data_IF_728758827428
#
_entry.id   IF_728758827428
#
_cell.length_a   1.000
_cell.length_b   1.000
_cell.length_c   1.000
_cell.angle_alpha   90.00
_cell.angle_beta   90.00
_cell.angle_gamma   90.00
#
_symmetry.space_group_name_H-M   'P 1'
#
loop_
_entity.id
_entity.type
_entity.pdbx_description
1 polymer ?
#
# COMPACT_ATOMS: atom_id res chain seq x y z
N UNK A 1 19.98 -10.60 -17.19
CA UNK A 1 20.61 -9.14 -16.47
C UNK A 1 21.24 -9.55 -15.22
N UNK A 2 22.49 -9.07 -15.07
CA UNK A 2 22.66 -9.81 -13.57
C UNK A 2 22.54 -8.73 -12.59
N UNK A 3 21.52 -8.93 -11.88
CA UNK A 3 21.63 -7.99 -10.50
C UNK A 3 21.73 -8.70 -9.58
N UNK A 4 22.22 -7.36 -8.43
CA UNK A 4 22.40 -7.67 -7.10
C UNK A 4 21.09 -7.81 -5.63
N UNK A 5 20.78 -8.82 -5.65
CA UNK A 5 19.72 -8.49 -4.26
C UNK A 5 20.72 -8.96 -3.12
N UNK A 6 19.69 -8.19 -2.06
CA UNK A 6 20.39 -7.88 -0.68
C UNK A 6 18.79 -7.51 0.02
N UNK A 7 18.72 -8.55 1.54
CA UNK A 7 17.77 -8.30 2.08
C UNK A 7 17.35 -6.83 2.81
N UNK A 8 16.62 -6.18 2.97
CA UNK A 8 16.41 -4.71 3.26
C UNK A 8 16.18 -4.92 4.97
N UNK A 9 15.41 -5.98 5.78
CA UNK A 9 16.11 -6.52 7.36
C UNK A 9 16.23 -8.21 7.37
N UNK A 10 16.38 -8.62 8.78
CA UNK A 10 16.45 -10.00 8.94
C UNK A 10 15.20 -10.89 8.32
N UNK A 11 13.96 -10.35 8.59
CA UNK A 11 12.42 -10.72 8.77
C UNK A 11 12.05 -10.73 6.86
N UNK A 12 11.97 -9.58 6.45
CA UNK A 12 11.35 -8.72 5.49
C UNK A 12 11.72 -8.18 4.35
N UNK A 13 11.57 -8.22 2.92
CA UNK A 13 12.15 -7.41 2.24
C UNK A 13 13.03 -7.26 1.36
N UNK A 14 13.32 -7.07 0.53
CA UNK A 14 14.71 -7.43 -0.89
C UNK A 14 14.77 -5.91 -1.28
N UNK A 15 16.30 -5.70 -1.32
CA UNK A 15 17.00 -4.56 -2.52
C UNK A 15 17.39 -5.38 -3.57
N UNK A 16 17.46 -4.67 -4.75
CA UNK A 16 17.77 -4.83 -5.70
C UNK A 16 18.69 -3.65 -6.55
N UNK A 17 19.61 -3.46 -6.72
CA UNK A 17 20.91 -2.93 -7.59
C UNK A 17 21.23 -3.63 -9.21
N UNK A 18 21.37 -2.84 -10.21
CA UNK A 18 22.17 -3.47 -11.35
C UNK A 18 20.84 -3.44 -12.21
N UNK A 19 19.91 -3.32 -12.03
CA UNK A 19 18.91 -3.69 -12.72
C UNK A 19 18.24 -2.66 -13.73
N UNK A 20 18.01 -2.49 -14.78
CA UNK A 20 17.65 -1.26 -15.67
C UNK A 20 16.43 -1.59 -16.44
N UNK A 21 15.39 -1.52 -15.72
CA UNK A 21 13.76 -1.92 -16.44
C UNK A 21 13.20 -0.69 -17.46
N UNK A 22 14.26 0.14 -17.45
CA UNK A 22 13.73 1.36 -18.43
C UNK A 22 14.34 0.83 -20.01
N UNK A 23 15.51 0.25 -19.89
CA UNK A 23 16.13 -0.69 -21.55
C UNK A 23 14.89 -1.52 -21.80
N UNK A 24 13.88 -1.74 -20.96
CA UNK A 24 12.89 -3.00 -21.21
C UNK A 24 13.14 -4.50 -20.48
N UNK A 25 12.26 -4.97 -20.58
CA UNK A 25 12.42 -6.48 -19.67
C UNK A 25 11.56 -7.17 -20.24
N UNK A 26 11.86 -8.51 -20.25
CA UNK A 26 10.86 -9.38 -20.59
C UNK A 26 9.61 -10.34 -20.23
N UNK A 27 8.96 -10.86 -20.32
CA UNK A 27 7.88 -11.43 -19.53
C UNK A 27 8.86 -12.25 -18.41
N UNK A 28 9.42 -13.30 -18.69
CA UNK A 28 10.07 -13.97 -17.52
C UNK A 28 10.78 -13.69 -16.15
N UNK A 29 12.08 -12.20 -16.89
CA UNK A 29 12.26 -11.35 -15.66
C UNK A 29 11.80 -11.03 -14.53
N UNK A 30 10.01 -10.22 -15.64
CA UNK A 30 9.03 -9.49 -14.70
C UNK A 30 8.43 -10.88 -14.28
N UNK A 31 8.24 -12.29 -13.72
CA UNK A 31 7.40 -13.07 -13.34
C UNK A 31 8.72 -13.71 -12.42
N UNK A 32 9.86 -13.46 -12.60
CA UNK A 32 10.93 -13.63 -11.56
C UNK A 32 10.93 -12.54 -10.38
N UNK A 33 10.92 -11.86 -11.02
CA UNK A 33 10.95 -10.09 -10.29
C UNK A 33 9.26 -10.40 -8.86
N UNK A 34 8.37 -11.02 -10.11
CA UNK A 34 6.97 -11.38 -8.57
C UNK A 34 7.26 -12.06 -8.12
N UNK A 35 7.98 -12.90 -8.00
CA UNK A 35 8.23 -14.69 -6.89
C UNK A 35 9.45 -13.81 -6.19
N UNK A 36 10.47 -13.29 -6.43
CA UNK A 36 11.06 -12.95 -5.65
C UNK A 36 10.73 -11.82 -4.56
N UNK A 37 9.46 -10.98 -4.88
CA UNK A 37 8.61 -10.37 -4.28
C UNK A 37 8.09 -10.48 -3.01
N UNK A 38 7.37 -12.08 -3.28
CA UNK A 38 6.84 -12.83 -2.85
C UNK A 38 7.31 -13.68 -1.59
N UNK A 39 8.96 -14.10 -2.19
CA UNK A 39 9.86 -15.07 -1.32
C UNK A 39 10.35 -14.00 -0.04
N UNK A 40 10.54 -12.57 -0.58
CA UNK A 40 10.78 -11.09 0.25
C UNK A 40 10.03 -11.13 1.34
N UNK A 41 8.91 -11.54 1.15
CA UNK A 41 7.67 -11.20 2.38
C UNK A 41 6.88 -10.08 1.84
N UNK A 42 6.90 -9.57 0.37
CA UNK A 42 6.12 -8.67 0.23
C UNK A 42 6.89 -7.71 -0.31
N UNK A 43 7.69 -7.00 0.32
CA UNK A 43 8.69 -5.69 0.13
C UNK A 43 9.81 -6.06 -0.93
N UNK A 44 9.55 -4.85 -1.47
CA UNK A 44 11.05 -5.00 -2.55
C UNK A 44 11.13 -3.69 -2.98
N UNK A 45 12.53 -2.91 -3.49
CA UNK A 45 13.15 -1.75 -3.61
C UNK A 45 14.04 -2.23 -4.98
N UNK A 46 13.85 -1.58 -6.05
CA UNK A 46 14.30 -1.12 -7.60
C UNK A 46 14.63 -0.08 -7.27
N UNK A 47 16.33 0.10 -7.27
CA UNK A 47 17.21 1.40 -7.04
C UNK A 47 17.32 1.73 -8.47
N UNK A 48 17.46 3.11 -8.92
CA UNK A 48 18.27 3.87 -10.29
C UNK A 48 17.17 4.10 -11.51
N UNK A 49 15.81 3.89 -11.01
CA UNK A 49 14.76 3.16 -11.87
C UNK A 49 14.76 5.09 -13.10
N UNK A 50 14.57 4.66 -14.09
CA UNK A 50 13.85 5.65 -15.27
C UNK A 50 12.89 5.77 -16.39
N UNK A 51 11.95 4.52 -15.18
CA UNK A 51 10.47 4.15 -15.85
C UNK A 51 10.15 5.56 -16.68
N UNK A 52 9.28 5.25 -17.79
CA UNK A 52 8.04 6.00 -18.38
C UNK A 52 6.58 5.40 -17.79
N UNK A 53 5.76 6.30 -17.58
CA UNK A 53 4.28 5.40 -17.16
C UNK A 53 4.39 4.40 -17.56
N UNK A 54 4.17 4.28 -19.41
CA UNK A 54 3.88 3.09 -19.91
C UNK A 54 4.87 1.75 -19.05
N UNK A 55 5.95 1.83 -19.33
CA UNK A 55 6.62 1.06 -18.70
C UNK A 55 6.38 0.72 -17.18
N UNK A 56 5.91 1.87 -16.33
CA UNK A 56 5.55 1.43 -14.99
C UNK A 56 4.09 0.64 -14.80
N UNK A 57 3.66 1.12 -15.76
CA UNK A 57 1.90 0.26 -15.82
C UNK A 57 2.17 -1.23 -16.54
N UNK A 58 2.71 -0.91 -17.58
CA UNK A 58 3.47 -2.22 -18.27
C UNK A 58 4.39 -3.39 -17.09
N UNK A 59 4.94 -3.32 -16.22
CA UNK A 59 5.21 -3.58 -15.27
C UNK A 59 4.45 -4.28 -14.18
N UNK A 60 3.64 -3.36 -13.62
CA UNK A 60 2.84 -3.24 -12.64
C UNK A 60 1.36 -4.54 -13.54
N UNK A 61 1.51 -4.54 -14.18
CA UNK A 61 0.32 -5.86 -14.90
C UNK A 61 0.82 -7.18 -14.98
N UNK A 62 2.08 -7.28 -14.44
CA UNK A 62 2.55 -8.52 -14.28
C UNK A 62 2.31 -8.85 -12.61
N UNK A 63 2.12 -7.67 -11.79
CA UNK A 63 1.36 -8.43 -10.49
C UNK A 63 -0.07 -8.58 -10.34
N UNK A 64 -0.89 -8.35 -11.58
CA UNK A 64 -2.37 -8.67 -11.86
C UNK A 64 -3.08 -7.19 -12.40
N UNK A 65 -4.20 -7.52 -12.71
CA UNK A 65 -5.29 -6.28 -12.80
C UNK A 65 -4.88 -4.88 -12.28
N UNK A 66 -4.87 -3.82 -12.93
CA UNK A 66 -4.99 -2.45 -11.92
C UNK A 66 -6.01 -1.24 -11.69
N UNK A 67 -5.67 -1.10 -10.50
CA UNK A 67 -6.48 -0.03 -10.80
C UNK A 67 -6.92 1.15 -11.44
N UNK A 68 -7.59 1.65 -12.10
CA UNK A 68 -7.79 2.69 -12.72
C UNK A 68 -7.46 2.50 -14.16
N UNK A 69 -7.66 0.95 -14.62
CA UNK A 69 -7.92 0.26 -16.12
C UNK A 69 -9.34 0.53 -16.10
N UNK A 70 -9.87 1.37 -16.98
CA UNK A 70 -11.10 1.33 -17.58
C UNK A 70 -11.90 -0.26 -17.74
N UNK A 71 -11.06 -1.58 -17.97
CA UNK A 71 -12.12 -2.24 -18.67
C UNK A 71 -11.98 -3.28 -17.36
N UNK A 72 -11.38 -3.15 -16.01
CA UNK A 72 -11.06 -3.77 -14.63
C UNK A 72 -12.22 -3.27 -14.13
N UNK A 73 -11.34 -2.08 -13.11
CA UNK A 73 -12.20 -0.96 -12.03
C UNK A 73 -11.48 0.43 -12.10
N UNK A 74 -12.41 1.28 -12.46
CA UNK A 74 -11.83 2.64 -12.66
C UNK A 74 -11.96 3.00 -11.39
N UNK A 75 -11.39 3.87 -11.10
CA UNK A 75 -11.15 4.57 -9.35
C UNK A 75 -11.98 5.43 -9.47
N UNK A 76 -12.73 5.71 -8.38
CA UNK A 76 -13.60 6.52 -7.84
C UNK A 76 -13.73 7.98 -7.74
N UNK A 77 -14.89 8.79 -8.27
CA UNK A 77 -14.58 10.35 -8.35
C UNK A 77 -13.64 10.71 -6.90
N UNK A 78 -13.75 10.16 -6.14
CA UNK A 78 -13.17 10.81 -4.80
C UNK A 78 -11.17 10.86 -4.92
N UNK A 79 -11.21 10.08 -5.55
CA UNK A 79 -9.41 10.33 -6.03
C UNK A 79 -9.08 10.14 -7.47
N UNK A 80 -10.50 10.39 -8.30
CA UNK A 80 -10.02 10.88 -9.68
C UNK A 80 -9.20 11.72 -10.34
N UNK A 81 -9.29 13.34 -9.00
CA UNK A 81 -9.02 14.23 -9.26
C UNK A 81 -7.08 14.54 -9.42
N UNK A 82 -6.94 13.00 -9.01
CA UNK A 82 -5.12 13.02 -8.39
C UNK A 82 -4.43 11.65 -9.80
N UNK A 83 -5.35 11.27 -10.20
CA UNK A 83 -4.75 10.45 -11.12
C UNK A 83 -4.09 11.39 -12.61
N UNK A 84 -3.00 10.25 -13.48
CA UNK A 84 -2.12 10.84 -14.53
C UNK A 84 -3.58 11.20 -15.69
N UNK A 85 -2.93 12.99 -15.95
CA UNK A 85 -3.81 12.72 -17.31
C UNK A 85 -4.37 12.16 -18.13
N UNK A 86 -3.19 11.25 -18.77
CA UNK A 86 -3.58 10.33 -19.75
C UNK A 86 -3.33 9.02 -19.26
N UNK A 87 -3.18 8.62 -18.29
CA UNK A 87 -2.61 6.91 -17.90
C UNK A 87 -3.46 7.03 -16.25
N UNK A 88 -4.59 6.71 -16.17
CA UNK A 88 -5.60 6.46 -15.44
C UNK A 88 -5.71 5.32 -14.74
N UNK A 89 -4.75 4.52 -14.60
CA UNK A 89 -3.89 3.48 -13.48
C UNK A 89 -3.07 4.13 -13.09
N UNK A 90 -2.36 5.25 -13.33
CA UNK A 90 -1.55 5.67 -12.30
C UNK A 90 -2.12 7.11 -11.26
N UNK A 91 -2.16 6.70 -9.49
CA UNK A 91 -2.17 7.67 -9.06
C UNK A 91 -0.76 8.58 -8.95
N UNK A 92 -1.08 9.60 -8.70
CA UNK A 92 0.09 10.64 -8.39
C UNK A 92 -0.29 11.24 -7.02
N UNK A 93 0.84 11.24 -6.13
CA UNK A 93 1.21 11.58 -4.66
C UNK A 93 2.34 12.90 -4.62
N UNK A 94 1.85 13.48 -4.46
CA UNK A 94 2.55 15.10 -4.95
C UNK A 94 2.07 16.13 -4.31
N UNK A 95 3.40 17.09 -3.29
CA UNK A 95 2.63 18.34 -2.91
C UNK A 95 2.84 19.19 -3.80
N UNK A 96 3.53 19.05 -4.98
CA UNK A 96 3.67 19.87 -6.70
C UNK A 96 2.43 20.51 -6.80
N UNK A 97 2.37 22.12 -7.19
CA UNK A 97 0.95 22.51 -8.33
C UNK A 97 1.43 22.82 -9.91
N UNK A 98 0.23 22.48 -10.31
CA UNK A 98 0.91 22.94 -11.89
C UNK A 98 0.60 24.31 -11.78
N UNK A 99 1.07 25.29 -13.43
CA UNK A 99 1.01 26.70 -13.87
C UNK A 99 -0.36 27.29 -13.51
N UNK A 100 -0.98 26.50 -14.14
CA UNK A 100 -2.63 26.87 -13.36
C UNK A 100 -3.23 27.01 -11.67
N UNK A 101 -1.95 26.55 -11.00
CA UNK A 101 -2.49 26.49 -9.60
C UNK A 101 -2.99 25.08 -9.07
N UNK A 102 -3.38 24.16 -10.02
CA UNK A 102 -4.10 22.78 -9.52
C UNK A 102 -3.11 22.24 -9.14
N UNK A 103 -3.48 21.17 -8.15
CA UNK A 103 -2.77 20.10 -7.54
C UNK A 103 -2.10 19.17 -8.14
N UNK A 104 -1.12 19.22 -8.57
CA UNK A 104 -0.76 17.84 -9.47
C UNK A 104 -0.96 16.65 -8.97
N UNK A 105 -1.08 15.92 -7.55
CA UNK A 105 -1.09 15.24 -7.34
C UNK A 105 -1.96 15.13 -5.71
N UNK A 106 -1.99 13.93 -4.75
CA UNK A 106 -2.51 14.13 -3.39
C UNK A 106 -1.40 15.05 -2.64
N UNK A 107 -1.15 15.73 -1.88
CA UNK A 107 -0.42 16.04 -0.66
C UNK A 107 -0.80 15.14 0.23
N UNK A 108 0.25 14.41 0.90
CA UNK A 108 -0.34 14.29 2.57
C UNK A 108 -1.31 12.86 2.50
N UNK A 109 -1.12 12.29 1.32
CA UNK A 109 -1.36 10.98 1.53
C UNK A 109 -0.97 9.83 2.03
N UNK A 110 -1.86 8.88 2.77
CA UNK A 110 -1.08 7.77 3.71
C UNK A 110 -0.59 8.26 4.77
N UNK A 111 -0.85 10.16 5.29
CA UNK A 111 0.05 9.74 6.41
C UNK A 111 -0.46 9.18 8.02
N UNK A 112 -0.77 8.50 7.90
CA UNK A 112 -1.51 7.16 8.73
C UNK A 112 -1.30 5.75 8.57
N UNK A 113 -1.18 4.71 9.48
CA UNK A 113 -1.18 3.42 9.43
C UNK A 113 -2.51 3.07 8.48
N UNK A 114 -2.12 2.70 6.91
CA UNK A 114 -3.23 1.72 6.16
C UNK A 114 -2.55 0.64 5.25
N UNK A 115 -3.99 0.14 5.01
CA UNK A 115 -3.05 -1.18 3.80
C UNK A 115 -4.07 -0.16 2.74
N UNK A 116 -3.54 -0.17 1.30
CA UNK A 116 -3.94 0.53 0.39
C UNK A 116 -5.53 -0.23 -0.03
N UNK A 117 -6.33 0.34 0.04
CA UNK A 117 -8.23 0.14 -0.67
C UNK A 117 -8.66 -0.73 -0.04
N UNK A 118 -8.12 -1.14 1.54
CA UNK A 118 -8.94 -2.06 2.45
C UNK A 118 -10.31 -1.93 2.47
N UNK A 119 -10.79 -1.37 1.87
CA UNK A 119 -12.26 -0.77 2.24
C UNK A 119 -13.08 -1.58 0.76
N UNK A 120 -12.53 -2.10 -0.01
CA UNK A 120 -13.02 -2.57 -1.22
C UNK A 120 -13.53 -4.49 -1.26
N UNK A 121 -13.91 -4.86 -1.70
CA UNK A 121 -14.50 -6.41 -1.60
C UNK A 121 -12.90 -7.11 -1.91
N UNK A 122 -12.69 -6.32 -3.16
CA UNK A 122 -11.38 -6.96 -3.73
C UNK A 122 -10.16 -5.98 -3.43
N UNK A 123 -9.08 -5.70 -1.79
CA UNK A 123 -8.69 -4.80 -1.58
C UNK A 123 -6.99 -4.17 -2.70
N UNK A 124 -6.47 -3.81 -2.37
CA UNK A 124 -5.40 -3.80 -3.48
C UNK A 124 -4.13 -4.72 -2.56
N UNK A 125 -3.74 -5.56 -4.31
CA UNK A 125 -2.88 -6.77 -3.68
C UNK A 125 -1.02 -5.99 -3.83
N UNK A 126 -1.08 -5.39 -4.22
CA UNK A 126 -0.05 -4.87 -4.61
C UNK A 126 -0.05 -3.21 -4.93
N UNK A 127 0.92 -2.49 -4.09
CA UNK A 127 0.91 -1.19 -4.89
C UNK A 127 2.70 -0.90 -5.32
N UNK A 128 3.02 -0.31 -6.69
CA UNK A 128 4.28 0.22 -7.04
C UNK A 128 4.49 1.17 -7.06
N UNK A 129 5.18 1.94 -6.16
CA UNK A 129 5.65 3.81 -6.12
C UNK A 129 6.52 3.93 -6.66
N UNK A 130 6.77 4.58 -7.97
CA UNK A 130 8.20 5.16 -8.59
C UNK A 130 8.09 6.39 -8.02
N UNK A 131 9.29 6.82 -7.73
CA UNK A 131 9.85 8.10 -6.78
C UNK A 131 10.66 8.92 -8.27
N UNK A 132 10.02 9.50 -8.45
CA UNK A 132 10.09 10.20 -9.60
C UNK A 132 11.01 12.17 -8.97
N UNK A 133 10.42 12.37 -8.22
CA UNK A 133 11.30 13.44 -7.24
C UNK A 133 11.17 13.84 -6.25
N UNK A 134 12.08 13.69 -5.22
CA UNK A 134 12.11 13.36 -3.75
C UNK A 134 12.71 14.54 -2.78
N UNK A 135 12.46 15.29 -1.83
CA UNK A 135 13.24 16.09 -1.17
C UNK A 135 14.28 15.61 -0.66
N UNK A 136 15.38 16.23 -0.80
CA UNK A 136 16.74 16.11 -0.02
C UNK A 136 16.69 15.39 1.66
N UNK A 137 15.70 15.84 2.05
CA UNK A 137 15.66 14.82 3.34
C UNK A 137 14.16 15.10 4.00
N UNK A 138 13.80 13.59 4.48
CA UNK A 138 12.31 13.92 4.97
C UNK A 138 11.93 12.49 3.73
N UNK A 139 10.08 12.81 3.91
CA UNK A 139 9.48 11.99 3.01
C UNK A 139 9.96 10.72 3.20
N UNK A 140 9.80 9.71 3.77
CA UNK A 140 10.39 8.60 4.37
C UNK A 140 8.73 8.01 4.54
N UNK A 141 8.69 6.51 3.77
CA UNK A 141 7.72 5.85 3.92
C UNK A 141 8.12 4.39 5.04
N UNK A 142 7.64 4.17 5.95
CA UNK A 142 7.61 3.20 7.04
C UNK A 142 6.87 2.19 6.67
N UNK A 143 7.20 0.70 6.87
CA UNK A 143 6.39 -0.46 6.79
C UNK A 143 6.78 -1.08 8.11
N UNK A 144 5.60 -1.98 8.72
CA UNK A 144 4.75 -2.49 9.20
C UNK A 144 4.52 -4.22 8.83
N UNK A 145 5.33 -5.04 9.08
CA UNK A 145 5.00 -6.42 8.64
C UNK A 145 3.91 -7.45 9.57
N UNK A 146 3.07 -7.18 9.44
CA UNK A 146 1.69 -7.91 10.10
C UNK A 146 1.55 -9.47 9.94
N UNK A 147 2.63 -9.92 9.12
CA UNK A 147 2.67 -11.64 9.10
C UNK A 147 3.75 -12.16 10.29
N UNK A 148 4.58 -11.01 10.36
CA UNK A 148 5.33 -11.18 12.02
C UNK A 148 4.90 -10.91 12.98
N UNK A 149 3.71 -10.01 13.01
CA UNK A 149 3.54 -9.63 13.97
C UNK A 149 2.04 -10.21 14.06
N UNK A 150 1.49 -11.39 13.30
CA UNK A 150 0.60 -12.32 13.59
C UNK A 150 1.28 -13.02 14.00
N UNK A 151 2.31 -13.82 13.35
CA UNK A 151 3.57 -14.95 14.21
C UNK A 151 3.66 -15.11 15.35
N UNK A 152 4.16 -13.21 16.19
CA UNK A 152 4.35 -13.06 17.57
C UNK A 152 3.13 -13.22 18.35
N UNK A 153 2.03 -13.44 18.18
CA UNK A 153 0.78 -13.60 18.64
C UNK A 153 1.15 -14.55 20.05
N UNK A 154 0.64 -15.04 21.04
CA UNK A 154 0.18 -15.93 21.64
C UNK A 154 -0.79 -17.02 20.85
N UNK A 155 -0.80 -18.36 21.13
CA UNK A 155 -1.56 -19.05 20.57
C UNK A 155 -2.97 -19.02 20.89
N UNK A 156 -3.41 -18.73 22.29
CA UNK A 156 -4.48 -18.36 22.61
C UNK A 156 -5.45 -16.59 21.53
N UNK A 157 -4.16 -15.66 21.63
CA UNK A 157 -4.76 -14.69 21.25
C UNK A 157 -5.03 -15.01 19.59
N UNK A 158 -4.05 -15.87 18.42
CA UNK A 158 -4.46 -16.32 17.71
C UNK A 158 -5.60 -17.07 17.41
N UNK A 159 -6.36 -17.95 18.31
CA UNK A 159 -7.33 -18.68 18.30
C UNK A 159 -8.34 -17.92 18.64
N UNK A 160 -8.47 -16.91 19.41
CA UNK A 160 -9.42 -15.33 19.02
C UNK A 160 -9.73 -14.93 18.12
N UNK A 161 -8.63 -14.46 17.58
CA UNK A 161 -8.62 -13.66 16.18
C UNK A 161 -9.24 -14.22 14.70
N UNK A 162 -8.46 -15.66 14.39
CA UNK A 162 -8.94 -16.42 13.54
C UNK A 162 -10.14 -16.36 13.12
N UNK A 163 -11.20 -16.73 13.66
CA UNK A 163 -12.62 -16.60 13.77
C UNK A 163 -13.46 -15.54 13.04
N UNK A 164 -12.95 -13.91 13.44
CA UNK A 164 -13.47 -12.89 13.40
C UNK A 164 -13.21 -12.36 12.17
N UNK A 165 -13.42 -11.29 12.13
CA UNK A 165 -13.89 -10.47 10.65
C UNK A 165 -14.28 -8.70 11.28
N UNK A 166 -13.82 -8.11 10.50
CA UNK A 166 -13.96 -6.63 10.42
C UNK A 166 -14.19 -5.88 9.67
N UNK A 167 -15.06 -4.66 9.81
CA UNK A 167 -15.72 -3.93 9.02
C UNK A 167 -14.57 -2.54 8.53
N UNK A 168 -13.67 -2.42 7.18
CA UNK A 168 -13.29 -1.51 6.70
C UNK A 168 -14.12 -0.44 5.94
N UNK A 169 -13.58 1.01 6.19
CA UNK A 169 -14.68 1.95 5.70
C UNK A 169 -13.60 3.26 5.50
N UNK A 170 -14.10 3.54 4.21
CA UNK A 170 -13.26 4.84 3.60
C UNK A 170 -13.89 5.91 4.60
N UNK A 171 -14.89 5.98 5.22
CA UNK A 171 -15.49 6.87 5.99
C UNK A 171 -14.37 7.33 7.63
N UNK A 172 -13.57 5.86 7.61
CA UNK A 172 -12.58 6.47 8.97
C UNK A 172 -11.47 7.02 8.95
N UNK A 173 -11.43 6.92 7.58
CA UNK A 173 -9.74 7.73 7.08
C UNK A 173 -10.59 9.02 6.53
N UNK A 174 -11.46 9.42 6.02
CA UNK A 174 -12.44 11.08 5.76
C UNK A 174 -12.70 11.52 7.00
N UNK A 175 -12.89 11.00 8.18
CA UNK A 175 -13.39 11.68 8.55
C UNK A 175 -12.11 12.02 10.27
N UNK A 176 -11.46 10.95 10.01
CA UNK A 176 -10.02 10.92 11.01
C UNK A 176 -8.80 11.82 10.41
N UNK A 177 -8.60 11.38 9.71
CA UNK A 177 -7.00 11.81 9.17
C UNK A 177 -6.93 12.60 7.95
N UNK A 178 -8.08 13.05 7.45
CA UNK A 178 -7.90 14.65 6.77
C UNK A 178 -8.68 15.84 7.27
N UNK A 179 -7.56 16.72 7.07
CA UNK A 179 -7.91 18.02 7.77
C UNK A 179 -9.12 18.89 7.81
N UNK A 180 -9.44 18.56 6.58
CA UNK A 180 -11.23 18.46 5.69
C UNK A 180 -12.19 17.46 5.46
N UNK A 181 -12.92 17.61 6.16
CA UNK A 181 -13.80 16.51 6.07
C UNK A 181 -13.74 15.75 4.23
N UNK A 182 -13.27 14.86 3.40
CA UNK A 182 -13.50 14.44 2.28
C UNK A 182 -15.34 13.95 2.09
N UNK A 183 -15.90 14.81 1.51
CA UNK A 183 -17.62 14.77 1.56
C UNK A 183 -17.24 13.42 0.23
N UNK A 184 -17.58 12.14 0.62
CA UNK A 184 -18.25 11.13 0.32
C UNK A 184 -19.13 11.14 -0.85
N UNK A 185 -19.37 12.42 -1.80
CA UNK A 185 -20.39 12.42 -2.52
C UNK A 185 -20.59 11.05 -3.49
N UNK A 186 -21.64 9.86 -3.21
CA UNK A 186 -21.75 9.18 -3.69
C UNK A 186 -21.25 7.98 -3.44
N UNK A 187 -21.45 7.47 -2.32
CA UNK A 187 -21.61 6.08 -1.85
C UNK A 187 -22.81 5.23 -2.80
N UNK A 188 -21.87 5.31 -4.25
CA UNK A 188 -23.03 4.15 -5.37
C UNK A 188 -22.87 2.50 -4.96
N UNK A 189 -23.47 2.10 -4.19
CA UNK A 189 -23.61 0.62 -3.68
C UNK A 189 -22.50 0.01 -2.71
N UNK A 190 -22.32 0.68 -1.45
CA UNK A 190 -21.45 0.18 -0.58
C UNK A 190 -20.58 -0.02 -0.93
N UNK A 191 -19.56 0.24 -2.08
CA UNK A 191 -18.44 0.52 -2.85
C UNK A 191 -17.22 0.91 -1.79
N UNK A 192 -17.58 1.37 -1.32
CA UNK A 192 -16.42 2.21 0.15
C UNK A 192 -16.19 1.63 1.58
N UNK A 193 -16.97 0.35 1.80
CA UNK A 193 -16.94 -0.48 2.94
C UNK A 193 -17.38 -1.76 2.60
N UNK A 194 -16.26 -2.67 3.09
CA UNK A 194 -16.39 -4.22 2.82
C UNK A 194 -16.07 -4.99 4.58
N UNK A 195 -15.92 -6.20 4.08
CA UNK A 195 -15.93 -6.86 6.07
C UNK A 195 -15.09 -8.16 5.33
N UNK A 196 -14.03 -8.32 6.10
CA UNK A 196 -12.77 -8.97 5.57
C UNK A 196 -12.46 -9.53 7.15
N UNK A 197 -11.84 -11.21 7.09
CA UNK A 197 -11.21 -11.46 8.19
C UNK A 197 -10.33 -10.78 8.67
N UNK A 198 -10.20 -10.85 9.97
CA UNK A 198 -9.30 -10.06 10.92
C UNK A 198 -7.88 -10.68 10.49
N UNK A 199 -7.47 -12.31 10.79
CA UNK A 199 -6.53 -12.45 9.84
C UNK A 199 -6.74 -12.79 8.62
N UNK A 200 -5.67 -12.78 7.69
CA UNK A 200 -5.92 -13.13 6.31
C UNK A 200 -4.96 -14.16 5.80
N UNK A 201 -5.42 -14.64 4.93
CA UNK A 201 -4.49 -15.88 4.38
C UNK A 201 -4.00 -15.37 3.22
N UNK A 202 -2.45 -15.65 2.64
CA UNK A 202 -2.39 -15.35 1.19
C UNK A 202 -2.42 -16.75 0.86
N UNK A 203 -2.53 -16.65 -0.59
CA UNK A 203 -2.72 -17.99 -1.42
C UNK A 203 -1.77 -18.61 -1.89
N UNK A 204 -0.44 -17.69 -2.30
CA UNK A 204 0.76 -18.45 -2.86
C UNK A 204 1.81 -19.65 -1.70
N UNK A 205 1.86 -19.36 -0.29
CA UNK A 205 2.48 -19.91 0.54
C UNK A 205 1.32 -20.17 1.83
N UNK A 206 0.22 -19.79 1.73
CA UNK A 206 -0.78 -19.51 3.10
C UNK A 206 -0.40 -19.15 4.55
N UNK A 207 0.51 -18.38 4.01
CA UNK A 207 1.32 -17.23 5.28
C UNK A 207 0.10 -16.37 5.90
N UNK A 208 -0.26 -16.79 7.27
CA UNK A 208 -1.30 -15.63 7.83
C UNK A 208 -0.76 -14.53 8.18
N UNK A 209 -1.56 -13.09 8.16
CA UNK A 209 -1.40 -11.78 8.51
C UNK A 209 -2.20 -10.98 9.26
N UNK A 210 -2.28 -10.16 9.77
CA UNK A 210 -3.49 -9.15 10.61
C UNK A 210 -3.61 -8.34 9.67
N UNK A 211 -5.43 -8.23 9.50
CA UNK A 211 -5.65 -7.35 8.34
C UNK A 211 -6.73 -6.43 9.05
N UNK A 212 -6.18 -6.15 10.23
CA UNK A 212 -6.85 -4.20 10.04
C UNK A 212 -5.69 -2.97 10.21
N UNK A 213 -6.74 -1.84 10.36
CA UNK A 213 -5.14 -0.45 10.44
C UNK A 213 -6.25 0.10 10.71
N UNK A 214 -5.83 1.35 11.24
CA UNK A 214 -6.36 2.75 11.83
C UNK A 214 -7.04 3.35 10.76
N UNK A 215 -6.23 3.66 9.71
CA UNK A 215 -6.86 4.35 8.71
C UNK A 215 -8.27 3.87 7.84
N UNK A 216 -9.00 2.33 8.32
CA UNK A 216 -9.92 1.85 7.76
C UNK A 216 -10.78 1.24 8.41
N UNK A 217 -9.87 0.62 9.38
CA UNK A 217 -11.12 -0.62 10.05
C UNK A 217 -11.75 0.11 11.20
N UNK A 218 -13.40 0.01 11.11
CA UNK A 218 -14.67 0.88 11.69
C UNK A 218 -14.71 -0.25 12.99
N UNK A 219 -14.58 -1.28 13.15
CA UNK A 219 -14.85 -1.85 14.08
C UNK A 219 -14.73 -3.89 13.79
N UNK A 220 -14.57 -4.75 14.59
CA UNK A 220 -14.73 -5.86 14.34
C UNK A 220 -16.17 -6.36 14.24
N UNK A 221 -16.77 -7.19 14.02
CA UNK A 221 -17.72 -7.73 13.62
C UNK A 221 -18.09 -8.44 14.62
N UNK A 222 -19.71 -8.17 14.93
CA UNK A 222 -20.61 -9.25 16.21
C UNK A 222 -19.98 -9.05 17.61
N UNK A 223 -18.82 -8.04 17.96
CA UNK A 223 -18.92 -7.72 19.24
C UNK A 223 -19.35 -6.20 19.58
N UNK A 224 -19.35 -5.92 20.63
CA UNK A 224 -20.00 -4.31 21.00
C UNK A 224 -18.78 -3.16 20.93
N UNK A 225 -18.92 -2.04 21.01
CA UNK A 225 -18.04 -1.06 20.90
C UNK A 225 -16.49 -1.20 21.62
N UNK A 226 -17.26 -1.40 22.56
CA UNK A 226 -15.90 -1.56 24.06
C UNK A 226 -14.93 -2.44 23.56
N UNK A 227 -15.54 -3.89 23.42
CA UNK A 227 -14.76 -4.97 22.88
C UNK A 227 -13.90 -5.00 21.91
N UNK A 228 -14.77 -4.39 20.96
CA UNK A 228 -13.91 -4.11 19.53
C UNK A 228 -12.53 -2.81 19.49
N UNK A 229 -13.08 -2.20 20.35
CA UNK A 229 -11.91 -0.63 20.55
C UNK A 229 -10.74 -1.81 21.46
N UNK A 230 -11.12 -2.30 22.39
CA UNK A 230 -9.82 -3.02 23.13
C UNK A 230 -9.18 -3.71 22.24
N UNK A 231 -9.61 -4.58 21.55
CA UNK A 231 -8.95 -5.91 21.19
C UNK A 231 -7.96 -4.85 19.45
N UNK A 232 -8.68 -4.63 18.92
CA UNK A 232 -8.40 -3.45 17.48
C UNK A 232 -7.14 -2.12 17.92
N UNK A 233 -7.02 -1.86 19.31
CA UNK A 233 -6.09 -0.77 19.79
C UNK A 233 -4.75 -1.90 20.57
N UNK A 234 -4.85 -2.88 21.34
CA UNK A 234 -4.00 -3.90 21.41
C UNK A 234 -3.26 -3.98 20.08
N UNK A 235 -4.22 -4.56 18.75
CA UNK A 235 -3.38 -5.39 17.48
C UNK A 235 -2.55 -4.06 16.69
N UNK A 236 -3.27 -2.78 16.67
CA UNK A 236 -2.56 -1.66 16.19
C UNK A 236 -1.31 -1.16 17.18
N UNK A 237 -1.34 -1.67 17.89
CA UNK A 237 0.25 -1.02 19.26
C UNK A 237 1.00 -2.00 18.66
N UNK A 238 0.25 -3.63 19.11
CA UNK A 238 1.55 -4.73 18.66
C UNK A 238 1.84 -4.56 17.35
N UNK A 239 1.38 -4.26 15.93
CA UNK A 239 1.81 -4.39 15.00
C UNK A 239 2.60 -3.49 14.23
N UNK A 240 2.87 -2.17 15.14
CA UNK A 240 4.00 -1.52 14.88
C UNK A 240 5.23 -1.15 15.77
N UNK A 241 5.37 -2.64 16.31
CA UNK A 241 6.67 -2.72 17.44
C UNK A 241 8.14 -2.72 16.45
N UNK A 242 9.18 -2.18 16.45
CA UNK A 242 10.30 -2.02 16.31
C UNK A 242 10.62 -3.08 15.70
N UNK A 243 10.31 -4.25 15.60
CA UNK A 243 11.12 -5.79 15.06
C UNK A 243 10.10 -5.77 14.05
N UNK A 244 9.33 -5.13 13.80
CA UNK A 244 8.21 -5.44 12.52
C UNK A 244 8.17 -4.24 11.43
N UNK A 245 8.88 -3.17 11.93
CA UNK A 245 9.07 -2.24 11.41
C UNK A 245 10.33 -2.00 10.27
N UNK A 246 10.23 -1.73 8.78
CA UNK A 246 11.50 -1.40 8.13
C UNK A 246 11.53 0.31 7.76
N UNK A 247 11.76 1.13 7.71
CA UNK A 247 11.90 2.52 7.30
C UNK A 247 12.56 2.76 5.96
N UNK A 248 11.69 3.16 4.85
CA UNK A 248 12.61 3.43 3.42
C UNK A 248 12.99 5.17 3.56
N UNK A 249 14.05 4.78 3.34
CA UNK A 249 14.60 6.82 2.99
C UNK A 249 14.51 6.05 1.32
N UNK A 250 14.09 7.74 0.59
CA UNK A 250 13.36 7.52 -0.98
C UNK A 250 15.00 7.93 -1.70
N UNK A 251 15.40 7.34 -2.62
CA UNK A 251 16.01 8.36 -3.59
C UNK A 251 15.34 8.46 -4.86
N UNK A 252 15.86 9.16 -5.40
CA UNK A 252 14.91 9.93 -7.23
C UNK A 252 15.37 8.36 -7.97
N UNK A 253 14.19 7.46 -8.44
CA UNK A 253 14.45 6.77 -9.41
C UNK A 253 14.47 5.46 -8.06
N UNK A 254 14.36 5.39 -6.84
CA UNK A 254 13.72 4.05 -6.34
C UNK A 254 12.07 3.54 -6.99
N UNK A 255 12.11 2.23 -7.24
CA UNK A 255 10.75 1.44 -7.51
C UNK A 255 10.67 0.57 -6.19
N UNK A 256 9.35 0.99 -5.64
CA UNK A 256 9.02 0.49 -4.19
C UNK A 256 7.94 -0.58 -4.75
N UNK A 257 7.59 -1.71 -4.43
CA UNK A 257 6.85 -2.77 -4.28
C UNK A 257 6.23 -3.19 -2.95
N UNK A 258 5.22 -3.06 -2.89
CA UNK A 258 4.51 -3.68 -1.56
C UNK A 258 3.18 -4.41 -1.65
N UNK A 259 3.05 -5.44 -0.97
CA UNK A 259 2.04 -6.25 -0.53
C UNK A 259 0.97 -5.68 0.76
N UNK A 260 0.04 -5.09 0.23
CA UNK A 260 -1.19 -4.58 0.82
C UNK A 260 -1.62 -5.69 1.96
N UNK A 261 -1.43 -7.39 1.50
CA UNK A 261 -2.09 -8.24 1.78
C UNK A 261 -1.33 -8.67 3.18
N UNK A 262 -0.13 -8.49 3.59
CA UNK A 262 0.86 -8.55 4.71
C UNK A 262 1.43 -7.27 5.34
N UNK A 263 1.42 -6.21 4.83
CA UNK A 263 2.18 -4.90 4.94
C UNK A 263 1.07 -3.74 5.42
N UNK A 264 1.49 -3.23 6.40
CA UNK A 264 1.05 -1.97 6.72
C UNK A 264 2.33 -0.59 6.26
N UNK A 265 1.79 0.64 5.86
CA UNK A 265 2.31 1.49 5.29
C UNK A 265 2.02 2.74 5.93
N UNK A 266 2.80 4.16 5.85
CA UNK A 266 2.94 5.27 6.86
C UNK A 266 3.87 6.05 6.23
N UNK A 267 3.36 7.20 5.07
CA UNK A 267 4.27 8.16 4.76
C UNK A 267 4.23 9.40 5.79
N UNK A 268 5.65 9.61 5.46
CA UNK A 268 5.94 10.71 6.93
C UNK A 268 5.73 11.79 5.78
N UNK A 269 5.84 12.76 6.80
CA UNK A 269 5.24 14.42 6.12
C UNK A 269 6.73 15.14 7.15
N UNK A 270 7.51 15.33 7.31
CA UNK A 270 8.71 15.74 7.89
C UNK A 270 9.92 16.36 7.07
N UNK A 271 9.17 17.16 5.37
CA UNK A 271 10.31 17.52 4.57
C UNK A 271 8.86 19.06 4.59
N UNK A 272 9.47 20.16 4.15
CA UNK A 272 9.12 21.91 3.38
C UNK A 272 8.22 21.65 2.96
N UNK A 273 7.08 22.38 2.88
CA UNK A 273 6.18 22.53 1.63
C UNK A 273 6.46 23.30 0.30
N UNK A 274 8.20 23.51 0.72
CA UNK A 274 8.30 24.27 -0.81
C UNK A 274 9.43 23.05 -1.83
N UNK A 275 10.14 22.02 -0.62
CA UNK A 275 10.72 21.04 -1.43
C UNK A 275 9.52 20.09 -2.05
N UNK A 276 10.01 19.76 -3.30
CA UNK A 276 9.34 19.52 -4.49
C UNK A 276 9.39 17.91 -4.24
N UNK A 277 8.23 17.08 -4.05
CA UNK A 277 7.56 15.53 -3.80
C UNK A 277 6.96 15.55 -5.14
N UNK A 278 7.24 13.79 -5.83
CA UNK A 278 6.74 13.80 -7.01
C UNK A 278 6.61 12.37 -7.40
N UNK A 279 5.79 11.21 -6.71
CA UNK A 279 6.02 9.84 -7.30
C UNK A 279 4.61 9.37 -7.91
N UNK A 280 4.50 8.65 -8.51
CA UNK A 280 3.52 7.79 -9.47
C UNK A 280 3.42 6.34 -8.51
N UNK A 281 2.33 6.62 -8.45
CA UNK A 281 1.96 5.03 -7.80
C UNK A 281 0.66 4.11 -8.97
N UNK A 282 1.00 2.96 -9.38
CA UNK A 282 0.09 1.79 -9.83
C UNK A 282 -0.21 0.96 -8.93
N UNK A 283 -1.56 0.76 -8.69
CA UNK A 283 -2.24 -0.65 -7.80
C UNK A 283 -3.29 -1.65 -8.37
N UNK A 284 -2.37 -2.61 -7.89
CA UNK A 284 -2.94 -3.73 -8.14
C UNK A 284 -4.39 -4.47 -7.48
N UNK A 285 -4.80 -4.43 -8.39
CA UNK A 285 -6.32 -5.21 -7.74
C UNK A 285 -6.75 -6.58 -7.21
N UNK A 286 -6.38 -7.02 -5.68
CA UNK A 286 -6.13 -8.21 -5.36
C UNK A 286 -7.34 -9.31 -5.34
N UNK A 287 -7.57 -10.43 -5.06
CA UNK A 287 -8.70 -11.51 -4.12
C UNK A 287 -9.46 -10.96 -3.32
N UNK A 288 -10.45 -11.40 -3.09
CA UNK A 288 -11.29 -11.38 -2.34
C UNK A 288 -10.68 -12.07 -0.92
N UNK A 289 -10.30 -11.70 0.93
CA UNK A 289 -9.62 -12.34 1.52
C UNK A 289 -10.30 -13.36 1.78
N UNK A 290 -9.54 -14.18 2.34
CA UNK A 290 -10.29 -15.25 2.76
C UNK A 290 -8.78 -15.70 4.09
#
# INVERSE_FOLDING_TARGET
MDYETRPLTQGFGAEIFGLDLASGFSDNLAQDLVGAWVDAGGLMVIHDQTLSSEQHIALSRHFGPLFGDPNESPLQDTVSRYIHPDHPEIYRVSNQVSTDGKPKGRKGAGTYWHSDVSFRDRPAQASLLHAKTIPPVGGDTIFADQAAAYEALSDGMKAILDPLYAWHDFEVAARTQYAKPVIVENDMDGANRARHPLVRTKPENNSKSLFVNPGFTSHIDGLDAAESQAILEFLYQHSIQPQFLYRHRWNEGDLLIWDNRSLMHFAVMDYPDDEPRYMERCTVIGEIPT
#
